data_IF_422350076708
#
_entry.id   IF_422350076708
#
_cell.length_a   1.000
_cell.length_b   1.000
_cell.length_c   1.000
_cell.angle_alpha   90.00
_cell.angle_beta   90.00
_cell.angle_gamma   90.00
#
_symmetry.space_group_name_H-M   'P 1'
#
loop_
_entity.id
_entity.type
_entity.pdbx_description
1 polymer ?
#
# COMPACT_ATOMS: atom_id res chain seq x y z
N UNK A 1 2.36 10.86 14.12
CA UNK A 1 2.08 9.80 13.57
C UNK A 1 0.44 9.70 13.02
N UNK A 2 0.13 9.14 11.95
CA UNK A 2 -1.43 8.96 12.14
C UNK A 2 -1.72 7.43 11.96
N UNK A 3 -1.92 6.96 12.83
CA UNK A 3 -2.23 5.80 13.09
C UNK A 3 -3.99 5.36 12.70
N UNK A 4 -4.05 4.40 11.88
CA UNK A 4 -5.40 3.66 11.87
C UNK A 4 -6.54 3.16 13.11
N UNK A 5 -7.18 3.97 13.16
CA UNK A 5 -7.87 3.52 14.55
C UNK A 5 -7.89 1.98 15.48
N UNK A 6 -7.33 2.01 16.45
CA UNK A 6 -7.43 0.42 16.32
C UNK A 6 -5.65 -0.18 16.66
N UNK A 7 -5.02 0.63 15.79
CA UNK A 7 -3.56 0.35 15.27
C UNK A 7 -2.57 0.79 15.98
N UNK A 8 -1.64 0.02 16.45
CA UNK A 8 -0.67 0.96 17.67
C UNK A 8 0.85 0.95 16.76
N UNK A 9 1.82 1.35 17.68
CA UNK A 9 3.53 1.36 16.87
C UNK A 9 3.50 -0.05 16.56
N UNK A 10 3.70 -0.87 17.53
CA UNK A 10 3.81 -2.63 17.91
C UNK A 10 3.30 -3.32 16.27
N UNK A 11 2.16 -2.82 15.86
CA UNK A 11 0.94 -3.17 14.90
C UNK A 11 2.19 -3.17 13.84
N UNK A 12 2.09 -1.71 13.42
CA UNK A 12 2.46 -1.09 12.91
C UNK A 12 4.55 -1.59 12.34
N UNK A 13 4.72 -1.76 13.06
CA UNK A 13 6.11 -2.57 13.20
C UNK A 13 5.61 -3.86 12.54
N UNK A 14 5.10 -4.65 13.07
CA UNK A 14 4.97 -6.31 12.71
C UNK A 14 4.42 -6.27 11.00
N UNK A 15 3.56 -5.08 10.54
CA UNK A 15 3.16 -5.21 9.22
C UNK A 15 4.08 -4.82 8.44
N UNK A 16 4.98 -3.82 8.92
CA UNK A 16 6.39 -3.71 7.81
C UNK A 16 7.19 -4.73 8.33
N UNK A 17 8.11 -5.70 9.18
CA UNK A 17 8.28 -6.75 9.31
C UNK A 17 7.61 -7.68 8.54
N UNK A 18 6.40 -8.10 8.35
CA UNK A 18 5.53 -9.11 7.22
C UNK A 18 5.89 -8.18 5.79
N UNK A 19 5.90 -6.95 5.48
CA UNK A 19 6.66 -6.70 4.10
C UNK A 19 7.79 -6.62 3.85
N UNK A 20 8.67 -6.70 4.81
CA UNK A 20 10.31 -7.02 4.28
C UNK A 20 10.35 -8.19 4.40
N UNK A 21 11.92 -8.51 3.46
CA UNK A 21 12.57 -10.17 3.05
C UNK A 21 12.68 -10.69 4.30
N UNK A 22 12.85 -11.50 5.10
CA UNK A 22 13.16 -12.96 5.67
C UNK A 22 14.57 -13.47 5.44
N UNK A 23 14.94 -13.51 3.76
CA UNK A 23 16.66 -13.93 3.20
C UNK A 23 16.65 -12.45 2.69
N UNK A 24 18.22 -13.01 2.62
CA UNK A 24 18.95 -11.67 1.87
C UNK A 24 18.31 -10.58 1.62
N UNK A 25 18.13 -10.11 3.19
CA UNK A 25 17.57 -8.42 3.64
C UNK A 25 18.61 -7.84 3.14
N UNK A 26 17.75 -6.85 2.79
CA UNK A 26 18.61 -5.34 2.73
C UNK A 26 18.36 -4.48 3.72
N UNK A 27 19.35 -3.26 4.22
CA UNK A 27 19.71 -2.82 5.34
C UNK A 27 18.50 -2.28 6.22
N UNK A 28 17.52 -2.06 5.34
CA UNK A 28 16.37 -1.74 5.55
C UNK A 28 15.37 -2.74 6.33
N UNK A 29 15.23 -4.23 5.42
CA UNK A 29 14.58 -4.71 5.89
C UNK A 29 15.05 -5.77 7.49
N UNK A 30 16.38 -5.85 7.31
CA UNK A 30 17.36 -5.84 8.99
C UNK A 30 16.81 -5.32 9.91
N UNK A 31 16.55 -3.99 9.79
CA UNK A 31 16.31 -2.85 10.75
C UNK A 31 15.30 -2.98 11.13
N UNK A 32 13.92 -3.32 10.54
CA UNK A 32 12.40 -3.50 10.45
C UNK A 32 12.24 -4.55 11.32
N UNK A 33 13.04 -5.52 10.35
CA UNK A 33 12.81 -7.37 11.45
C UNK A 33 13.53 -7.17 12.47
N UNK A 34 14.96 -6.21 13.42
CA UNK A 34 15.10 -6.45 14.34
C UNK A 34 14.98 -5.69 15.39
N UNK A 35 13.71 -4.85 14.84
CA UNK A 35 12.68 -4.17 15.62
C UNK A 35 11.86 -4.75 16.44
N UNK A 36 10.96 -6.30 16.15
CA UNK A 36 10.85 -7.14 16.68
C UNK A 36 11.26 -8.09 18.00
N UNK A 37 10.73 -8.13 18.46
CA UNK A 37 10.94 -9.01 20.24
C UNK A 37 12.01 -10.15 19.58
N UNK A 38 10.33 -11.25 18.38
CA UNK A 38 11.28 -12.08 18.15
C UNK A 38 11.11 -11.78 16.23
N UNK A 39 12.02 -12.05 15.46
CA UNK A 39 11.99 -12.16 14.10
C UNK A 39 11.16 -13.24 13.52
N UNK A 40 11.13 -14.28 13.98
CA UNK A 40 9.86 -15.03 13.54
C UNK A 40 8.59 -14.50 13.61
N UNK A 41 8.47 -13.52 14.52
CA UNK A 41 7.13 -12.89 14.30
C UNK A 41 6.54 -12.05 13.28
N UNK A 42 7.71 -12.09 12.60
CA UNK A 42 7.26 -11.50 11.13
C UNK A 42 7.08 -12.35 10.05
N UNK A 43 6.98 -13.92 10.19
CA UNK A 43 5.94 -15.19 9.69
C UNK A 43 4.88 -15.81 10.58
N UNK A 44 5.02 -15.69 11.69
CA UNK A 44 4.44 -16.34 12.48
C UNK A 44 2.93 -16.22 12.52
N UNK A 45 2.40 -17.42 12.59
CA UNK A 45 1.12 -17.95 12.17
C UNK A 45 -0.36 -17.07 10.61
N UNK A 46 1.12 -16.89 9.71
CA UNK A 46 0.38 -16.43 8.60
C UNK A 46 0.98 -17.48 7.84
N UNK A 47 -0.01 -17.72 6.39
CA UNK A 47 0.48 -18.60 5.56
C UNK A 47 0.88 -17.53 3.85
N UNK A 48 1.97 -17.40 3.60
CA UNK A 48 2.66 -17.00 2.66
C UNK A 48 1.45 -16.30 1.21
N UNK A 49 1.08 -15.95 0.58
CA UNK A 49 0.27 -16.38 -0.59
C UNK A 49 1.23 -15.93 -1.65
N UNK A 50 2.00 -14.50 -1.81
CA UNK A 50 2.50 -13.67 -2.75
C UNK A 50 3.69 -13.17 -2.25
N UNK A 51 4.66 -12.87 -2.44
CA UNK A 51 5.37 -11.35 -1.96
C UNK A 51 5.76 -11.13 -3.50
N UNK A 52 5.85 -9.65 -3.13
CA UNK A 52 6.19 -8.75 -4.61
C UNK A 52 7.66 -8.13 -3.83
N UNK A 53 8.99 -8.34 -4.33
CA UNK A 53 10.01 -7.46 -3.92
C UNK A 53 9.81 -5.75 -4.39
N UNK A 54 10.67 -5.24 -3.55
CA UNK A 54 10.80 -3.95 -3.96
C UNK A 54 11.29 -3.68 -5.49
N UNK A 55 10.52 -2.93 -6.38
CA UNK A 55 10.24 -2.79 -7.55
C UNK A 55 10.87 -0.76 -7.64
N UNK A 56 11.61 -0.30 -8.30
CA UNK A 56 12.13 1.09 -7.98
C UNK A 56 11.32 1.72 -8.38
N UNK A 57 10.37 1.20 -9.80
CA UNK A 57 9.63 2.33 -10.08
C UNK A 57 7.92 2.65 -9.29
N UNK A 58 7.85 1.05 -8.56
CA UNK A 58 6.38 0.93 -8.01
C UNK A 58 6.85 1.80 -6.16
N UNK A 59 8.06 1.92 -5.52
CA UNK A 59 9.11 2.04 -5.16
C UNK A 59 8.38 1.40 -3.42
N UNK A 60 7.62 0.20 -3.50
CA UNK A 60 7.41 -0.40 -2.52
C UNK A 60 7.80 -2.21 -2.77
N UNK A 61 7.36 -2.87 -1.02
CA UNK A 61 7.34 -4.38 -1.63
C UNK A 61 6.32 -4.34 -0.59
N UNK A 62 5.66 -5.49 -0.95
CA UNK A 62 4.44 -6.13 -1.05
C UNK A 62 4.13 -7.64 -0.44
N UNK A 63 3.39 -7.80 0.89
CA UNK A 63 3.08 -9.47 0.94
C UNK A 63 1.82 -9.61 1.10
N UNK A 64 1.34 -10.42 0.77
CA UNK A 64 -0.18 -11.17 1.02
C UNK A 64 0.06 -12.65 1.27
N UNK A 65 -0.94 -12.66 2.12
CA UNK A 65 -0.90 -13.84 3.16
C UNK A 65 -2.26 -13.99 3.57
N UNK A 66 -2.71 -15.14 4.25
CA UNK A 66 -4.02 -15.66 4.53
C UNK A 66 -3.45 -15.51 6.21
N UNK A 67 -4.09 -15.41 7.16
CA UNK A 67 -4.09 -15.28 8.49
C UNK A 67 -5.77 -15.69 9.51
N UNK A 68 -5.65 -16.56 10.50
CA UNK A 68 -6.60 -16.73 11.24
C UNK A 68 -7.45 -17.65 10.41
N UNK A 69 -8.96 -17.04 10.03
CA UNK A 69 -10.19 -17.14 9.45
C UNK A 69 -9.92 -17.55 8.25
N UNK A 70 -9.02 -17.86 7.42
CA UNK A 70 -8.99 -18.08 6.10
C UNK A 70 -8.79 -16.65 5.32
N UNK A 71 -9.31 -15.68 6.07
CA UNK A 71 -8.90 -14.12 5.13
C UNK A 71 -7.84 -13.99 4.54
N UNK A 72 -7.56 -13.28 3.42
CA UNK A 72 -6.43 -12.90 2.63
C UNK A 72 -6.22 -11.34 2.78
N UNK A 73 -5.15 -11.12 3.70
CA UNK A 73 -4.34 -9.85 4.11
C UNK A 73 -3.12 -9.41 3.33
N UNK A 74 -3.03 -7.99 3.14
CA UNK A 74 -2.18 -7.91 2.07
C UNK A 74 -1.51 -6.33 2.94
N UNK A 75 -0.39 -6.49 3.19
CA UNK A 75 0.53 -5.32 3.72
C UNK A 75 1.28 -5.16 3.02
N UNK A 76 1.73 -3.73 2.01
CA UNK A 76 3.22 -2.79 1.97
C UNK A 76 3.74 -2.64 2.69
N UNK A 77 5.47 -1.93 1.88
CA UNK A 77 5.80 -0.53 2.75
C UNK A 77 6.30 0.36 1.43
N UNK A 78 6.72 1.14 1.78
CA UNK A 78 7.38 2.32 0.54
C UNK A 78 7.63 3.41 1.16
N UNK A 79 8.44 4.15 -0.15
CA UNK A 79 8.75 5.44 -0.12
C UNK A 79 6.93 6.34 0.00
N UNK A 80 6.57 7.01 1.45
CA UNK A 80 5.67 8.08 1.11
C UNK A 80 5.81 9.30 0.18
N UNK A 81 4.52 9.23 -0.21
CA UNK A 81 4.46 10.21 -1.93
C UNK A 81 3.94 11.82 -1.01
N UNK A 82 3.80 11.63 0.52
CA UNK A 82 3.04 12.90 0.67
C UNK A 82 4.66 13.95 1.23
N UNK A 83 5.33 14.65 0.19
CA UNK A 83 6.43 15.48 0.47
C UNK A 83 6.34 16.12 1.43
N UNK A 84 5.32 17.16 2.15
CA UNK A 84 5.08 17.49 3.87
C UNK A 84 5.49 16.81 5.02
N UNK A 85 5.04 15.54 4.96
CA UNK A 85 5.62 14.49 5.74
C UNK A 85 6.86 13.95 5.68
N UNK A 86 7.44 14.02 4.37
CA UNK A 86 9.10 13.44 3.88
C UNK A 86 9.78 14.73 5.03
N UNK A 87 9.76 15.62 4.66
CA UNK A 87 10.43 17.19 4.52
C UNK A 87 10.55 17.07 5.97
N UNK A 88 9.63 17.08 6.83
CA UNK A 88 9.88 16.85 8.45
C UNK A 88 10.22 16.11 9.14
N UNK A 89 10.22 14.81 8.15
CA UNK A 89 11.49 13.63 9.33
C UNK A 89 12.68 14.24 8.44
N UNK A 90 13.17 14.52 7.19
CA UNK A 90 14.10 14.78 6.79
C UNK A 90 14.75 15.83 7.35
N UNK A 91 14.37 16.98 7.95
CA UNK A 91 14.79 17.75 8.43
C UNK A 91 15.25 17.87 9.82
N UNK A 92 14.29 16.49 10.28
CA UNK A 92 15.05 16.11 11.84
C UNK A 92 16.47 14.50 11.56
N UNK A 93 17.00 14.91 10.30
CA UNK A 93 17.36 13.24 9.87
C UNK A 93 17.25 11.91 9.57
N UNK A 94 15.94 12.35 9.55
CA UNK A 94 15.05 10.82 9.83
C UNK A 94 14.78 9.97 8.34
N UNK A 95 15.12 9.13 8.09
CA UNK A 95 14.25 8.19 6.53
C UNK A 95 12.96 7.81 7.85
N UNK A 96 11.92 8.08 5.94
CA UNK A 96 10.34 8.09 6.29
C UNK A 96 10.13 6.90 5.27
N UNK A 97 9.35 6.11 6.38
CA UNK A 97 8.79 4.63 5.58
C UNK A 97 7.20 4.78 5.66
N UNK A 98 6.19 4.27 4.84
CA UNK A 98 4.65 4.41 4.64
C UNK A 98 4.96 2.70 4.86
N UNK A 99 3.39 2.53 5.52
CA UNK A 99 3.41 1.07 5.72
C UNK A 99 1.71 0.86 5.64
N UNK A 100 0.94 0.06 4.91
CA UNK A 100 -0.52 0.39 4.34
C UNK A 100 -0.68 -1.11 4.30
N UNK A 101 -1.99 -1.35 4.94
CA UNK A 101 -2.44 -2.41 5.02
C UNK A 101 -4.33 -2.64 4.23
N UNK A 102 -4.30 -4.17 3.82
CA UNK A 102 -5.57 -3.81 3.29
C UNK A 102 -5.85 -5.61 3.41
N UNK A 103 -7.25 -5.86 3.84
CA UNK A 103 -8.23 -7.14 3.43
C UNK A 103 -7.97 -6.70 2.03
N UNK A 104 -8.43 -8.31 1.38
CA UNK A 104 -8.25 -8.84 0.00
C UNK A 104 -9.55 -9.31 -0.15
N UNK A 105 -10.57 -8.76 -0.42
CA UNK A 105 -11.95 -9.23 -0.53
C UNK A 105 -12.54 -10.87 -1.30
N UNK A 106 -11.39 -10.81 -2.90
CA UNK A 106 -11.60 -11.35 -3.98
C UNK A 106 -10.80 -12.52 -3.85
N UNK A 107 -9.72 -13.13 -2.61
CA UNK A 107 -9.25 -14.03 -2.60
C UNK A 107 -8.09 -14.40 -3.82
N UNK A 108 -7.95 -13.55 -4.49
CA UNK A 108 -6.95 -14.43 -5.75
C UNK A 108 -5.73 -12.91 -5.66
N UNK A 109 -4.74 -13.60 -6.02
CA UNK A 109 -3.57 -13.07 -5.87
C UNK A 109 -3.38 -11.96 -6.76
N UNK A 110 -3.52 -11.70 -7.67
CA UNK A 110 -3.79 -10.81 -8.73
C UNK A 110 -4.85 -9.61 -8.23
N UNK A 111 -5.27 -9.72 -7.54
CA UNK A 111 -5.81 -8.49 -6.67
C UNK A 111 -5.03 -7.24 -6.25
N UNK A 112 -4.67 -6.80 -7.44
CA UNK A 112 -3.46 -5.67 -7.57
C UNK A 112 -3.91 -4.83 -5.71
N UNK A 113 -2.86 -4.26 -5.02
CA UNK A 113 -3.20 -3.27 -4.07
C UNK A 113 -4.21 -2.55 -4.94
N UNK A 114 -5.07 -2.31 -4.72
CA UNK A 114 -6.54 -0.80 -5.45
C UNK A 114 -5.24 0.23 -4.92
N UNK A 115 -4.59 0.79 -5.77
CA UNK A 115 -3.92 2.30 -5.51
C UNK A 115 -5.17 2.93 -5.93
N UNK A 116 -6.45 2.23 -6.18
CA UNK A 116 -7.61 3.14 -6.18
C UNK A 116 -8.37 3.15 -4.72
N UNK A 117 -8.17 2.33 -4.11
CA UNK A 117 -9.31 1.89 -2.68
C UNK A 117 -7.85 2.82 -1.78
N UNK A 118 -6.92 2.99 -1.94
CA UNK A 118 -5.63 3.87 -1.13
C UNK A 118 -5.70 4.99 -1.34
N UNK A 119 -5.39 5.61 -3.00
CA UNK A 119 -6.14 7.27 -3.23
C UNK A 119 -7.46 7.32 -2.79
N UNK A 120 -8.91 6.89 -2.91
CA UNK A 120 -10.23 7.22 -2.26
C UNK A 120 -10.25 7.25 -0.52
N UNK A 121 -9.38 6.42 0.45
CA UNK A 121 -9.44 6.10 1.69
C UNK A 121 -8.48 7.56 1.98
N UNK A 122 -7.43 7.90 1.46
CA UNK A 122 -6.53 8.60 1.58
C UNK A 122 -7.32 10.63 1.12
N UNK A 123 -7.81 10.46 -0.04
CA UNK A 123 -8.67 11.52 -0.57
C UNK A 123 -9.81 11.88 0.76
N UNK A 124 -10.32 10.43 1.42
CA UNK A 124 -12.13 10.92 1.61
C UNK A 124 -11.36 11.63 3.15
N UNK A 125 -10.04 10.89 4.04
CA UNK A 125 -9.61 11.66 5.25
C UNK A 125 -8.82 12.75 4.55
N UNK A 126 -7.84 13.06 3.98
CA UNK A 126 -7.97 14.72 3.70
C UNK A 126 -8.58 15.96 2.68
N UNK A 127 -9.89 14.97 2.71
CA UNK A 127 -11.02 16.28 2.03
C UNK A 127 -10.86 16.33 0.58
N UNK A 128 -9.71 16.08 -0.20
CA UNK A 128 -9.65 15.79 -1.19
C UNK A 128 -10.37 15.31 -2.25
N UNK A 129 -11.90 14.36 -1.83
CA UNK A 129 -12.62 13.87 -2.70
C UNK A 129 -12.00 12.08 -2.86
N UNK A 130 -13.13 11.36 -2.98
CA UNK A 130 -13.26 9.92 -3.17
C UNK A 130 -13.82 9.69 -4.79
N UNK A 131 -14.06 10.57 -6.05
CA UNK A 131 -14.06 10.21 -7.36
C UNK A 131 -12.67 9.99 -7.89
N UNK A 132 -12.00 9.22 -7.53
CA UNK A 132 -10.69 8.57 -7.66
C UNK A 132 -10.60 7.33 -8.85
N UNK A 133 -9.87 7.26 -10.15
CA UNK A 133 -9.90 6.22 -11.12
C UNK A 133 -8.92 5.94 -11.23
N UNK A 134 -8.58 4.34 -11.51
CA UNK A 134 -7.62 3.74 -11.97
C UNK A 134 -6.88 4.67 -12.94
N UNK A 135 -5.13 4.68 -13.55
CA UNK A 135 -4.87 5.59 -14.47
C UNK A 135 -5.21 4.21 -15.80
N UNK A 136 -5.46 2.98 -15.99
CA UNK A 136 -5.71 2.36 -17.24
C UNK A 136 -7.10 2.75 -17.38
N UNK A 137 -7.89 3.46 -16.42
CA UNK A 137 -9.45 4.11 -17.26
C UNK A 137 -8.57 5.13 -18.13
N UNK A 138 -7.98 5.97 -18.56
CA UNK A 138 -7.60 6.59 -19.17
C UNK A 138 -6.78 6.03 -20.79
N UNK A 139 -6.34 4.79 -20.38
CA UNK A 139 -5.87 3.96 -21.71
C UNK A 139 -7.03 3.32 -22.00
N UNK A 140 -8.38 3.83 -21.43
CA UNK A 140 -9.46 2.58 -22.07
C UNK A 140 -9.55 0.80 -21.69
N UNK A 141 -8.82 0.86 -21.05
CA UNK A 141 -8.84 -0.94 -20.64
C UNK A 141 -9.23 -0.87 -19.02
N UNK A 142 -10.74 -0.80 -18.82
CA UNK A 142 -11.03 -0.51 -17.28
C UNK A 142 -12.54 -1.39 -18.11
N UNK A 143 -12.72 -2.48 -17.19
CA UNK A 143 -14.18 -3.46 -18.03
C UNK A 143 -15.43 -2.82 -17.18
N UNK A 144 -15.15 -1.79 -16.44
CA UNK A 144 -16.35 -0.95 -15.75
C UNK A 144 -17.42 -0.14 -16.91
N UNK A 145 -18.22 -0.77 -17.10
CA UNK A 145 -19.12 0.05 -18.37
C UNK A 145 -19.47 1.61 -18.06
N UNK A 146 -19.63 1.75 -16.86
CA UNK A 146 -20.04 3.16 -16.04
C UNK A 146 -18.77 3.93 -16.36
N UNK A 147 -17.50 3.75 -16.34
CA UNK A 147 -16.00 4.49 -16.75
C UNK A 147 -16.35 4.44 -18.29
N UNK A 148 -16.18 3.27 -18.87
CA UNK A 148 -16.25 3.11 -20.51
C UNK A 148 -17.09 4.51 -20.94
N UNK A 149 -18.11 4.68 -20.34
CA UNK A 149 -19.26 5.45 -21.11
C UNK A 149 -18.89 6.93 -21.10
N UNK A 150 -17.99 7.05 -20.31
CA UNK A 150 -17.72 8.50 -20.19
C UNK A 150 -16.69 8.69 -21.26
N UNK A 151 -16.52 10.05 -22.20
CA UNK A 151 -15.47 10.85 -22.59
C UNK A 151 -14.20 11.12 -22.03
N UNK A 152 -12.88 10.28 -22.26
CA UNK A 152 -12.05 11.08 -21.82
C UNK A 152 -11.80 12.21 -21.17
N UNK A 153 -12.04 13.10 -22.05
CA UNK A 153 -11.97 14.56 -21.30
C UNK A 153 -13.00 14.47 -19.87
N UNK A 154 -13.69 14.26 -19.90
CA UNK A 154 -15.04 14.32 -19.04
C UNK A 154 -14.75 13.35 -18.06
N UNK A 155 -14.26 12.41 -18.05
CA UNK A 155 -13.48 11.95 -16.97
C UNK A 155 -12.49 11.98 -16.45
N UNK A 156 -11.33 12.89 -17.00
CA UNK A 156 -10.70 14.10 -16.08
C UNK A 156 -11.19 14.96 -15.33
N UNK A 157 -12.12 15.95 -16.37
CA UNK A 157 -13.10 17.14 -15.33
C UNK A 157 -13.37 16.61 -14.31
N UNK A 158 -13.60 15.28 -14.44
CA UNK A 158 -14.57 14.88 -13.24
C UNK A 158 -13.83 14.17 -12.17
N UNK A 159 -12.93 13.96 -12.07
CA UNK A 159 -11.78 12.84 -11.16
C UNK A 159 -11.29 13.44 -10.43
N UNK A 160 -11.64 13.75 -9.58
CA UNK A 160 -10.88 14.20 -8.08
C UNK A 160 -9.28 13.35 -8.26
N UNK A 161 -8.88 12.67 -8.82
CA UNK A 161 -7.35 12.02 -9.05
C UNK A 161 -7.69 10.61 -9.90
N UNK A 162 -6.46 10.28 -9.87
CA UNK A 162 -5.71 9.11 -10.55
C UNK A 162 -4.90 8.69 -10.16
N UNK A 163 -5.04 6.76 -9.94
CA UNK A 163 -3.84 5.69 -9.20
C UNK A 163 -3.42 5.31 -9.67
N UNK A 164 -2.15 5.10 -10.28
CA UNK A 164 -1.44 3.99 -10.29
C UNK A 164 -0.90 4.59 -11.86
N UNK A 165 -0.85 6.53 -12.12
CA UNK A 165 -0.02 7.07 -12.99
C UNK A 165 1.35 6.77 -13.03
N UNK A 166 1.50 6.36 -14.37
CA UNK A 166 2.98 5.54 -14.70
C UNK A 166 3.25 7.18 -15.07
N UNK A 167 4.78 7.05 -15.65
CA UNK A 167 5.06 8.36 -17.21
C UNK A 167 5.59 7.38 -18.31
#
# INVERSE_FOLDING_TARGET
QVFAKGVDADIVVLMAARASRTENQDAIDTAIVGMLADPKDARAGIQEVHFLPFNPTDKRTTLTYIYGDGKMHRVSKGAPEVHAVIDKFAERGLLSLAVAYQEVPEGTKDSLCDQLAIGKETGRRLGTGTNMYPSSALLGQVKDESIVALPIDELIEKADGFAGVFP
#
